data_IF_431158599117
#
_entry.id   IF_431158599117
#
_cell.length_a   1.000
_cell.length_b   1.000
_cell.length_c   1.000
_cell.angle_alpha   90.00
_cell.angle_beta   90.00
_cell.angle_gamma   90.00
#
_symmetry.space_group_name_H-M   'P 1'
#
loop_
_entity.id
_entity.type
_entity.pdbx_description
1 polymer ?
#
# COMPACT_ATOMS: atom_id res chain seq x y z
N UNK A 1 -6.83 -11.27 -2.06
CA UNK A 1 -6.50 -11.33 -0.93
C UNK A 1 -4.50 -11.02 -1.31
N UNK A 2 -3.95 -10.07 -1.89
CA UNK A 2 -2.49 -10.50 -2.62
C UNK A 2 -2.06 -10.60 -1.05
N UNK A 3 -0.82 -11.32 -1.14
CA UNK A 3 -0.28 -11.86 0.11
C UNK A 3 1.10 -11.47 0.39
N UNK A 4 1.96 -10.97 -1.02
CA UNK A 4 3.48 -10.82 -1.18
C UNK A 4 3.85 -9.47 -2.65
N UNK A 5 5.00 -9.31 -2.16
CA UNK A 5 5.00 -8.28 -3.03
C UNK A 5 5.35 -8.70 -4.90
N UNK A 6 5.82 -10.21 -4.85
CA UNK A 6 5.67 -10.60 -6.38
C UNK A 6 4.18 -11.16 -7.01
N UNK A 7 3.43 -10.77 -5.96
CA UNK A 7 1.67 -10.90 -6.40
C UNK A 7 1.22 -9.20 -6.65
N UNK A 8 1.47 -8.62 -6.15
CA UNK A 8 1.22 -7.48 -6.39
C UNK A 8 1.78 -6.71 -7.69
N UNK A 9 2.91 -7.15 -8.08
CA UNK A 9 3.65 -6.70 -8.97
C UNK A 9 3.31 -7.03 -10.60
N UNK A 10 2.62 -8.99 -10.25
CA UNK A 10 2.47 -9.14 -11.41
C UNK A 10 0.75 -8.73 -11.83
N UNK A 11 0.20 -8.52 -10.33
CA UNK A 11 -1.05 -7.77 -11.20
C UNK A 11 -1.09 -6.42 -11.40
N UNK A 12 -0.37 -5.41 -10.86
CA UNK A 12 0.29 -3.94 -11.30
C UNK A 12 0.63 -4.16 -12.75
N UNK A 13 1.62 -5.21 -13.07
CA UNK A 13 2.06 -5.18 -14.35
C UNK A 13 1.37 -5.18 -15.63
N UNK A 14 0.28 -5.51 -15.31
CA UNK A 14 -0.78 -5.57 -17.00
C UNK A 14 -1.22 -4.32 -17.03
N UNK A 15 -1.51 -3.34 -15.88
CA UNK A 15 -1.90 -2.39 -16.41
C UNK A 15 -0.82 -1.14 -16.73
N UNK A 16 -1.43 -0.41 -17.54
CA UNK A 16 -0.86 0.56 -17.90
C UNK A 16 0.18 1.77 -16.60
N UNK A 17 0.83 2.40 -17.29
CA UNK A 17 1.25 3.49 -16.12
C UNK A 17 0.41 4.66 -15.64
N UNK A 18 -0.71 4.10 -14.42
CA UNK A 18 -1.58 4.56 -14.07
C UNK A 18 -1.59 5.27 -12.61
N UNK A 19 -2.16 5.96 -12.08
CA UNK A 19 -2.49 6.41 -10.90
C UNK A 19 -2.54 5.52 -9.69
N UNK A 20 -1.73 5.49 -8.79
CA UNK A 20 -2.22 4.22 -8.40
C UNK A 20 -2.54 4.60 -6.73
N UNK A 21 -4.06 4.55 -5.98
CA UNK A 21 -4.31 4.64 -4.65
C UNK A 21 -4.79 3.86 -3.64
N UNK A 22 -5.02 3.53 -2.70
CA UNK A 22 -5.21 2.63 -1.78
C UNK A 22 -6.36 3.10 -0.91
N UNK A 23 -7.44 2.64 -0.95
CA UNK A 23 -8.77 2.58 -0.26
C UNK A 23 -9.37 1.87 0.97
N UNK A 24 -9.34 2.62 2.07
CA UNK A 24 -9.85 1.79 3.76
C UNK A 24 -11.16 2.37 3.45
N UNK A 25 -12.09 1.38 3.96
CA UNK A 25 -13.93 2.00 3.58
C UNK A 25 -14.40 2.45 2.71
N UNK A 26 -14.73 3.80 2.80
CA UNK A 26 -15.00 4.90 1.80
C UNK A 26 -13.54 6.21 1.55
N UNK A 27 -12.48 6.02 1.96
CA UNK A 27 -11.51 7.24 1.94
C UNK A 27 -11.16 6.19 1.24
N UNK A 28 -10.21 7.23 0.76
CA UNK A 28 -9.18 6.97 -0.67
C UNK A 28 -7.61 7.70 -0.32
N UNK A 29 -6.76 7.29 -0.33
CA UNK A 29 -6.04 7.62 0.33
C UNK A 29 -4.24 7.90 -1.25
N UNK A 30 -3.55 8.70 -0.71
CA UNK A 30 -1.98 8.45 -2.15
C UNK A 30 -0.77 8.10 -1.10
N UNK A 31 -0.33 6.61 -1.77
CA UNK A 31 0.27 6.08 -1.40
C UNK A 31 1.77 6.62 -1.59
N UNK A 32 2.45 7.58 -0.28
CA UNK A 32 3.30 8.15 -0.11
C UNK A 32 4.82 7.26 -0.45
N UNK A 33 4.84 6.65 0.56
CA UNK A 33 6.53 5.57 0.25
C UNK A 33 6.07 4.57 0.94
N UNK A 34 6.89 3.33 0.48
CA UNK A 34 7.18 2.03 1.22
C UNK A 34 8.29 2.06 1.94
N UNK A 35 7.95 1.07 3.20
CA UNK A 35 8.53 1.00 4.48
C UNK A 35 8.72 -0.09 5.34
N UNK A 36 9.57 -0.69 5.92
CA UNK A 36 9.51 -1.98 6.38
C UNK A 36 8.68 -1.98 7.81
N UNK A 37 7.89 -2.43 8.63
CA UNK A 37 7.32 -2.63 9.85
C UNK A 37 7.73 -3.64 10.39
N UNK A 38 8.36 -3.67 11.75
CA UNK A 38 8.85 -4.91 12.72
C UNK A 38 7.00 -5.74 13.00
N UNK A 39 7.15 -6.70 12.80
CA UNK A 39 6.33 -7.44 13.26
C UNK A 39 6.23 -8.03 14.99
N UNK A 40 5.57 -7.24 15.85
CA UNK A 40 5.18 -7.65 17.11
C UNK A 40 4.68 -8.89 17.98
N UNK A 41 4.74 -9.98 17.14
CA UNK A 41 3.87 -11.27 17.20
C UNK A 41 4.68 -12.67 17.47
N UNK A 42 6.05 -12.95 17.29
CA UNK A 42 6.56 -14.00 17.61
C UNK A 42 8.42 -14.02 17.55
N UNK A 43 8.92 -14.82 18.19
CA UNK A 43 10.40 -14.54 18.82
C UNK A 43 11.61 -14.54 17.87
N UNK A 44 10.99 -14.28 16.81
CA UNK A 44 12.14 -14.07 15.75
C UNK A 44 12.05 -12.50 14.89
N UNK A 45 12.73 -11.49 15.52
CA UNK A 45 12.91 -10.35 14.63
C UNK A 45 12.37 -9.99 13.09
N UNK A 46 11.24 -10.22 12.35
CA UNK A 46 10.95 -10.41 11.61
C UNK A 46 9.99 -9.02 11.22
N UNK A 47 10.49 -8.55 9.58
CA UNK A 47 9.67 -7.24 9.55
C UNK A 47 8.90 -7.65 8.45
N UNK A 48 8.03 -6.60 7.94
CA UNK A 48 7.16 -7.54 6.37
C UNK A 48 7.59 -5.57 6.09
N UNK A 49 6.68 -5.46 4.74
CA UNK A 49 6.76 -4.53 3.85
C UNK A 49 5.31 -3.75 3.83
N UNK A 50 5.35 -2.40 4.29
CA UNK A 50 4.53 -1.40 4.23
C UNK A 50 3.60 -0.64 3.57
N UNK A 51 2.86 -0.34 3.20
CA UNK A 51 2.77 1.06 2.11
C UNK A 51 2.21 2.30 3.21
N UNK A 52 3.19 3.26 3.28
CA UNK A 52 2.58 4.03 4.08
C UNK A 52 1.64 5.40 3.21
N UNK A 53 0.84 5.88 3.52
CA UNK A 53 -0.34 6.68 3.13
C UNK A 53 -0.44 7.63 3.40
N UNK A 54 -0.66 8.86 2.78
CA UNK A 54 -1.15 10.11 3.21
C UNK A 54 -2.46 10.51 2.97
N UNK A 55 -3.14 10.93 4.21
CA UNK A 55 -4.62 12.12 3.45
C UNK A 55 -4.40 12.67 2.11
N UNK A 56 -5.12 12.08 0.84
CA UNK A 56 -5.15 12.97 -0.16
C UNK A 56 -6.24 13.94 -0.10
N UNK A 57 -6.20 14.95 1.12
CA UNK A 57 -7.43 15.81 1.56
C UNK A 57 -9.11 15.21 1.56
N UNK A 58 -9.48 16.10 2.46
CA UNK A 58 -11.08 15.60 2.42
C UNK A 58 -12.28 15.53 1.27
N UNK A 59 -12.24 13.88 1.30
CA UNK A 59 -13.03 13.31 0.38
C UNK A 59 -12.70 12.70 -0.74
N UNK A 60 -11.40 13.30 -2.04
CA UNK A 60 -11.23 12.43 -3.23
C UNK A 60 -9.54 13.31 -3.20
N UNK A 61 -8.58 12.24 -3.58
CA UNK A 61 -7.41 12.76 -3.98
C UNK A 61 -7.29 13.86 -5.30
N UNK A 62 -7.19 15.13 -4.97
CA UNK A 62 -7.47 15.53 -5.68
C UNK A 62 -5.80 16.11 -7.04
N UNK A 63 -5.96 15.80 -8.05
CA UNK A 63 -5.24 16.02 -8.97
C UNK A 63 -4.53 17.02 -9.43
#
# INVERSE_FOLDING_TARGET
MIRTSGMLVRELGMYPDDFITVRLGEEEYVIDSIGHTKTHGNIDDTSHLCLNVRDGGSGFVRR
#
